data_IF_362752746731
#
_entry.id   IF_362752746731
#
_cell.length_a   1.000
_cell.length_b   1.000
_cell.length_c   1.000
_cell.angle_alpha   90.00
_cell.angle_beta   90.00
_cell.angle_gamma   90.00
#
_symmetry.space_group_name_H-M   'P 1'
#
loop_
_entity.id
_entity.type
_entity.pdbx_description
1 polymer ?
#
# COMPACT_ATOMS: atom_id res chain seq x y z
N UNK A 1 -22.57 -34.77 -27.64
CA UNK A 1 -23.40 -33.88 -27.20
C UNK A 1 -22.28 -33.42 -26.47
N UNK A 2 -21.55 -31.84 -26.46
CA UNK A 2 -20.94 -30.82 -25.92
C UNK A 2 -21.44 -30.64 -24.25
N UNK A 3 -20.75 -31.02 -23.13
CA UNK A 3 -21.43 -30.38 -21.74
C UNK A 3 -20.78 -28.77 -21.96
N UNK A 4 -22.36 -28.21 -21.92
CA UNK A 4 -22.06 -26.82 -21.53
C UNK A 4 -21.41 -26.50 -20.26
N UNK A 5 -20.77 -25.38 -20.29
CA UNK A 5 -19.58 -25.18 -19.21
C UNK A 5 -19.74 -24.73 -18.04
N UNK A 6 -19.38 -25.23 -16.84
CA UNK A 6 -20.66 -24.64 -15.61
C UNK A 6 -20.19 -23.68 -15.63
N UNK A 7 -21.43 -22.82 -14.72
CA UNK A 7 -21.17 -21.10 -14.70
C UNK A 7 -20.37 -21.24 -13.71
N UNK A 8 -19.57 -19.99 -13.58
CA UNK A 8 -18.65 -19.96 -12.92
C UNK A 8 -19.17 -19.53 -11.45
N UNK A 9 -18.55 -19.68 -10.24
CA UNK A 9 -18.61 -19.53 -9.04
C UNK A 9 -19.22 -18.22 -8.47
N UNK A 10 -20.19 -17.75 -7.57
CA UNK A 10 -20.39 -16.46 -7.70
C UNK A 10 -20.04 -15.02 -7.51
N UNK A 11 -18.23 -15.34 -6.63
CA UNK A 11 -17.23 -14.80 -6.82
C UNK A 11 -16.68 -14.22 -7.96
N UNK A 12 -17.09 -15.05 -9.01
CA UNK A 12 -16.72 -14.40 -10.49
C UNK A 12 -17.69 -13.27 -10.97
N UNK A 13 -18.98 -13.45 -10.08
CA UNK A 13 -19.81 -12.34 -10.97
C UNK A 13 -19.62 -11.22 -10.48
N UNK A 14 -18.64 -10.36 -9.62
CA UNK A 14 -17.99 -8.91 -9.16
C UNK A 14 -17.22 -8.72 -10.30
N UNK A 15 -16.68 -9.76 -11.03
CA UNK A 15 -15.50 -9.18 -12.00
C UNK A 15 -16.42 -8.13 -13.47
N UNK A 16 -16.24 -6.96 -12.86
CA UNK A 16 -17.05 -6.58 -14.46
C UNK A 16 -18.05 -5.44 -14.15
N UNK A 17 -18.29 -5.19 -13.11
CA UNK A 17 -19.13 -3.93 -12.93
C UNK A 17 -19.07 -2.74 -13.76
N UNK A 18 -17.87 -2.49 -14.15
CA UNK A 18 -17.19 -1.49 -14.86
C UNK A 18 -16.47 -1.74 -16.00
N UNK A 19 -16.77 -1.91 -17.68
CA UNK A 19 -15.71 -1.69 -18.51
C UNK A 19 -14.68 -0.91 -18.70
N UNK A 20 -13.65 -1.66 -18.14
CA UNK A 20 -12.37 -0.25 -17.79
C UNK A 20 -11.88 -0.44 -19.53
N UNK A 21 -11.45 0.74 -20.08
CA UNK A 21 -10.79 1.08 -20.96
C UNK A 21 -9.59 0.95 -21.05
N UNK A 22 -8.53 0.40 -21.87
CA UNK A 22 -7.32 0.18 -21.75
C UNK A 22 -6.47 1.73 -21.14
N UNK A 23 -7.05 2.97 -21.50
CA UNK A 23 -6.81 3.82 -21.00
C UNK A 23 -6.67 4.58 -20.09
N UNK A 24 -7.89 4.08 -19.31
CA UNK A 24 -8.36 4.05 -17.71
C UNK A 24 -7.29 3.53 -17.14
N UNK A 25 -7.27 2.10 -16.89
CA UNK A 25 -6.35 0.83 -16.75
C UNK A 25 -4.49 1.91 -16.73
N UNK A 26 -4.22 2.63 -17.77
CA UNK A 26 -3.21 3.10 -17.74
C UNK A 26 -2.69 4.03 -17.32
N UNK A 27 -4.01 4.92 -16.91
CA UNK A 27 -4.06 6.11 -15.69
C UNK A 27 -3.38 5.43 -14.62
N UNK A 28 -4.49 4.90 -14.01
CA UNK A 28 -4.50 3.86 -12.72
C UNK A 28 -3.33 3.42 -12.78
N UNK A 29 -2.59 2.87 -13.48
CA UNK A 29 -0.81 2.30 -12.87
C UNK A 29 -0.03 3.22 -12.88
N UNK A 30 -0.30 4.80 -13.68
CA UNK A 30 0.40 5.48 -13.56
C UNK A 30 0.47 6.50 -11.91
N UNK A 31 -0.81 6.55 -11.81
CA UNK A 31 -1.28 7.20 -10.39
C UNK A 31 -0.43 6.00 -9.35
N UNK A 32 -0.75 5.08 -9.57
CA UNK A 32 -0.12 4.20 -8.10
C UNK A 32 1.26 3.93 -8.16
N UNK A 33 2.06 3.82 -9.59
CA UNK A 33 3.17 3.94 -9.52
C UNK A 33 4.02 6.08 -9.03
N UNK A 34 3.11 6.49 -9.54
CA UNK A 34 4.03 7.98 -8.72
C UNK A 34 3.65 7.70 -7.44
N UNK A 35 2.39 7.39 -7.47
CA UNK A 35 2.00 7.34 -5.13
C UNK A 35 2.84 6.89 -4.49
N UNK A 36 3.17 5.40 -4.84
CA UNK A 36 4.19 5.07 -4.56
C UNK A 36 5.62 4.98 -4.42
N UNK A 37 5.73 5.97 -5.53
CA UNK A 37 7.60 6.51 -5.48
C UNK A 37 7.55 7.84 -4.65
N UNK A 38 6.40 8.48 -4.64
CA UNK A 38 6.53 9.26 -3.69
C UNK A 38 6.16 9.10 -2.21
N UNK A 39 5.70 7.80 -1.98
CA UNK A 39 5.73 7.54 -0.49
C UNK A 39 7.10 6.80 -0.49
N UNK A 40 7.76 6.09 -1.10
CA UNK A 40 8.92 5.45 -1.12
C UNK A 40 9.71 6.11 -0.76
N UNK A 41 10.01 7.52 -2.17
CA UNK A 41 11.24 7.83 -2.09
C UNK A 41 10.69 9.08 -0.80
N UNK A 42 9.90 9.80 -0.52
CA UNK A 42 9.21 10.66 0.57
C UNK A 42 9.39 10.82 1.99
N UNK A 43 9.19 9.46 1.85
CA UNK A 43 9.56 8.82 3.99
C UNK A 43 10.13 9.82 4.66
N UNK A 44 11.34 9.98 4.53
CA UNK A 44 12.10 10.88 5.16
C UNK A 44 11.68 12.45 5.50
N UNK A 45 11.11 12.86 4.35
CA UNK A 45 10.45 14.27 4.11
C UNK A 45 9.13 14.54 4.71
N UNK A 46 7.78 13.58 4.44
CA UNK A 46 6.76 13.97 4.61
C UNK A 46 6.50 13.78 5.98
N UNK A 47 5.83 14.80 7.01
CA UNK A 47 5.00 15.03 7.83
C UNK A 47 4.23 14.10 8.29
N UNK A 48 4.19 13.26 9.74
CA UNK A 48 2.85 12.49 9.72
C UNK A 48 1.74 12.51 8.90
N UNK A 49 1.33 13.59 9.16
CA UNK A 49 -0.27 14.68 8.28
C UNK A 49 0.06 14.28 6.85
N UNK A 50 1.04 14.44 6.34
CA UNK A 50 1.46 13.85 4.86
C UNK A 50 1.46 12.53 4.31
N UNK A 51 2.50 12.22 5.35
CA UNK A 51 2.38 10.46 5.23
C UNK A 51 0.63 9.93 5.08
N UNK A 52 0.27 10.21 6.51
CA UNK A 52 -1.37 9.72 6.58
C UNK A 52 -1.69 9.79 5.04
N UNK A 53 -1.90 10.99 3.97
CA UNK A 53 -2.93 11.47 3.04
C UNK A 53 -2.85 10.69 1.71
N UNK A 54 -0.93 10.21 1.84
CA UNK A 54 -0.36 9.45 0.53
C UNK A 54 -0.71 7.96 0.77
N UNK A 55 -1.18 7.73 2.03
CA UNK A 55 -1.03 6.18 2.14
C UNK A 55 -2.56 5.78 2.21
N UNK A 56 -3.57 6.88 2.84
CA UNK A 56 -4.78 6.98 2.46
C UNK A 56 -5.43 6.68 0.71
N UNK A 57 -4.54 7.76 0.20
CA UNK A 57 -4.61 7.97 -1.13
C UNK A 57 -4.23 6.57 -2.11
N UNK A 58 -3.36 6.28 -1.82
CA UNK A 58 -2.81 4.65 -1.97
C UNK A 58 -4.15 3.40 -1.98
N UNK A 59 -4.69 3.22 -0.61
CA UNK A 59 -5.95 2.60 -0.29
C UNK A 59 -7.25 2.70 -1.08
N UNK A 60 -7.68 3.95 -1.66
CA UNK A 60 -8.64 4.95 -2.45
C UNK A 60 -8.03 4.02 -3.54
N UNK A 61 -7.05 4.66 -4.41
CA UNK A 61 -6.52 4.15 -5.81
C UNK A 61 -6.65 2.80 -5.62
N UNK A 62 -6.34 1.56 -4.82
CA UNK A 62 -6.63 0.28 -4.98
C UNK A 62 -7.96 0.16 -4.70
N UNK A 63 -8.79 0.51 -3.70
CA UNK A 63 -10.27 0.12 -3.78
C UNK A 63 -10.87 0.69 -5.66
N UNK A 64 -10.41 1.51 -6.15
CA UNK A 64 -11.24 1.99 -7.45
C UNK A 64 -10.47 1.38 -8.61
N UNK A 65 -9.31 0.85 -8.64
CA UNK A 65 -8.33 0.13 -9.51
C UNK A 65 -9.03 -1.52 -9.13
N UNK A 66 -8.81 -1.92 -7.78
CA UNK A 66 -9.91 -2.97 -7.59
C UNK A 66 -11.49 -3.86 -8.25
N UNK A 67 -12.46 -2.20 -8.42
CA UNK A 67 -13.73 -2.28 -9.01
C UNK A 67 -13.62 -2.23 -10.21
N UNK A 68 -12.75 -2.37 -10.54
CA UNK A 68 -12.39 -1.91 -12.64
C UNK A 68 -11.92 -2.73 -12.72
N UNK A 69 -10.94 -4.23 -12.18
CA UNK A 69 -10.20 -4.70 -12.69
C UNK A 69 -9.50 -5.58 -11.17
N UNK A 70 -10.64 -7.33 -11.19
CA UNK A 70 -10.08 -7.91 -9.69
C UNK A 70 -8.64 -7.88 -9.20
N UNK A 71 -8.46 -8.06 -7.98
CA UNK A 71 -7.11 -8.39 -7.41
C UNK A 71 -7.19 -9.47 -8.30
N UNK A 72 -5.36 -10.08 -7.89
CA UNK A 72 -4.69 -10.95 -8.59
C UNK A 72 -5.18 -12.33 -7.52
N UNK A 73 -4.93 -13.59 -7.90
CA UNK A 73 -5.29 -14.49 -6.95
C UNK A 73 -4.67 -14.47 -6.13
N UNK A 74 -4.89 -14.60 -4.69
CA UNK A 74 -4.09 -15.01 -3.70
C UNK A 74 -3.20 -15.82 -3.59
N UNK A 75 -2.08 -15.21 -3.32
CA UNK A 75 -0.36 -16.07 -4.08
C UNK A 75 -0.41 -16.33 -1.90
N UNK A 76 0.80 -17.37 -1.26
CA UNK A 76 1.38 -17.67 -0.61
C UNK A 76 1.18 -16.65 0.53
N UNK A 77 1.99 -15.74 0.61
CA UNK A 77 2.64 -14.74 0.95
C UNK A 77 1.22 -13.87 1.38
N UNK A 78 0.65 -13.78 0.73
CA UNK A 78 -0.73 -12.78 0.63
C UNK A 78 -1.91 -13.72 1.60
N UNK A 79 -1.99 -15.15 1.81
CA UNK A 79 -2.54 -15.87 2.57
C UNK A 79 -1.91 -15.53 4.11
N UNK A 80 -0.79 -15.66 4.25
CA UNK A 80 -0.41 -15.12 5.91
C UNK A 80 -0.67 -13.66 5.87
N UNK A 81 -0.34 -13.02 5.44
CA UNK A 81 -0.97 -11.63 5.28
C UNK A 81 -2.31 -11.37 6.00
N UNK A 82 -3.37 -11.93 5.20
CA UNK A 82 -4.80 -12.44 5.44
C UNK A 82 -4.83 -13.06 6.87
N UNK A 83 -4.33 -14.20 7.69
CA UNK A 83 -3.99 -15.07 8.66
C UNK A 83 -3.52 -13.89 9.81
N UNK A 84 -2.89 -13.22 9.49
CA UNK A 84 -1.58 -12.39 10.35
C UNK A 84 -2.86 -11.30 11.11
N UNK A 85 -3.80 -10.51 9.56
CA UNK A 85 -4.74 -9.32 9.99
C UNK A 85 -5.66 -9.98 10.41
N UNK A 86 -5.98 -11.46 10.34
CA UNK A 86 -7.68 -12.24 11.38
C UNK A 86 -7.19 -12.22 12.61
N UNK A 87 -6.01 -12.29 12.77
CA UNK A 87 -5.02 -12.56 14.69
C UNK A 87 -5.51 -11.17 15.12
N UNK A 88 -4.70 -10.25 13.99
CA UNK A 88 -4.58 -8.41 14.51
C UNK A 88 -6.07 -8.02 14.97
N UNK A 89 -7.29 -8.32 13.91
CA UNK A 89 -8.57 -8.38 14.16
C UNK A 89 -8.78 -8.74 15.87
N UNK A 90 -8.90 -9.77 15.57
CA UNK A 90 -9.01 -10.75 16.75
C UNK A 90 -8.55 -9.86 17.97
N UNK A 91 -7.20 -9.96 18.15
CA UNK A 91 -6.30 -9.55 19.38
C UNK A 91 -7.07 -7.71 19.96
N UNK A 92 -7.52 -6.95 18.33
CA UNK A 92 -8.36 -6.05 18.93
C UNK A 92 -9.51 -5.95 19.58
N UNK A 93 -10.37 -7.07 19.36
CA UNK A 93 -11.82 -7.47 20.12
C UNK A 93 -11.53 -7.43 21.87
N UNK A 94 -10.08 -7.91 21.50
CA UNK A 94 -9.74 -8.72 22.96
C UNK A 94 -9.15 -8.13 23.74
N UNK A 95 -8.48 -6.70 22.90
CA UNK A 95 -7.54 -5.71 23.84
C UNK A 95 -8.87 -4.85 25.40
N UNK A 96 -7.56 -4.29 26.32
CA UNK A 96 -8.11 -3.78 27.50
C UNK A 96 -7.98 -2.26 26.90
N UNK A 97 -7.56 -2.42 26.03
CA UNK A 97 -7.33 -0.82 25.67
C UNK A 97 -8.07 -0.66 24.07
N UNK A 98 -9.77 -0.47 23.61
CA UNK A 98 -10.06 -0.80 22.40
C UNK A 98 -9.80 0.46 21.67
N UNK A 99 -9.58 1.93 22.24
CA UNK A 99 -9.50 2.95 21.22
C UNK A 99 -7.98 2.90 20.77
N UNK A 100 -7.09 2.76 21.56
CA UNK A 100 -5.54 2.43 20.92
C UNK A 100 -5.50 1.33 20.02
N UNK A 101 -5.95 -0.30 20.39
CA UNK A 101 -5.99 -1.50 19.65
C UNK A 101 -6.74 -1.02 18.11
N UNK A 102 -8.08 0.28 18.20
CA UNK A 102 -8.32 0.57 16.93
C UNK A 102 -7.88 1.29 16.06
N UNK A 103 -7.03 2.24 16.53
CA UNK A 103 -6.09 2.59 15.49
C UNK A 103 -4.98 2.17 15.53
N UNK A 104 -3.97 0.97 15.63
CA UNK A 104 -3.29 0.31 15.61
C UNK A 104 -4.05 -0.43 14.35
N UNK A 105 -5.00 -1.37 14.45
CA UNK A 105 -5.96 -1.88 13.40
C UNK A 105 -5.54 -1.12 11.86
N UNK A 106 -6.55 0.58 11.89
CA UNK A 106 -6.70 1.08 11.19
C UNK A 106 -5.12 1.37 10.27
N UNK A 107 -4.42 1.54 11.00
CA UNK A 107 -2.56 1.50 10.48
C UNK A 107 -2.48 0.50 9.68
N UNK A 108 -2.53 -0.93 10.49
CA UNK A 108 -2.04 -1.76 9.72
C UNK A 108 -3.22 -2.51 8.46
N UNK A 109 -4.34 -1.80 8.91
CA UNK A 109 -5.44 -1.67 7.45
C UNK A 109 -4.67 -0.92 5.95
N UNK A 110 -3.80 0.20 6.47
CA UNK A 110 -3.46 1.72 5.72
C UNK A 110 -2.02 0.77 5.04
N UNK A 111 -1.53 0.18 5.75
CA UNK A 111 -0.50 -0.17 4.86
C UNK A 111 -0.63 -1.80 4.25
N UNK A 112 -1.79 -1.99 4.69
CA UNK A 112 -1.99 -3.52 3.92
C UNK A 112 -2.81 -3.02 2.26
N UNK A 113 -3.46 -2.21 2.55
CA UNK A 113 -3.77 -0.57 0.87
C UNK A 113 -2.21 -0.62 0.75
N UNK A 114 -1.73 0.29 0.44
CA UNK A 114 -0.44 0.38 0.29
C UNK A 114 0.33 -0.86 -0.54
N UNK A 115 -0.01 -1.81 0.50
CA UNK A 115 0.96 -3.54 0.08
C UNK A 115 0.19 -3.90 -1.52
N UNK A 116 -1.26 -3.64 -1.06
CA UNK A 116 -2.21 -4.58 -2.30
C UNK A 116 -2.06 -3.33 -3.50
N UNK A 117 -1.75 -1.94 -3.48
CA UNK A 117 -2.18 -1.45 -4.59
C UNK A 117 -0.02 -1.80 -5.41
N UNK A 118 0.72 -1.93 -4.75
CA UNK A 118 2.14 -2.57 -4.57
C UNK A 118 1.91 -3.47 -5.55
N UNK A 119 1.39 -4.77 -4.85
CA UNK A 119 1.43 -6.05 -5.59
C UNK A 119 0.40 -5.86 -6.77
N UNK A 120 -0.34 -5.13 -6.83
CA UNK A 120 -0.70 -5.04 -8.14
C UNK A 120 -0.89 -4.35 -9.53
N UNK A 121 0.01 -3.19 -8.98
CA UNK A 121 1.37 -2.60 -10.07
C UNK A 121 2.28 -3.69 -10.44
N UNK A 122 3.16 -3.87 -9.75
CA UNK A 122 4.08 -5.08 -9.72
C UNK A 122 3.64 -6.40 -11.29
N UNK A 123 2.22 -6.92 -10.62
CA UNK A 123 1.61 -7.87 -11.53
C UNK A 123 1.27 -6.91 -12.68
N UNK A 124 0.45 -6.18 -13.04
CA UNK A 124 0.30 -5.66 -14.43
C UNK A 124 1.81 -5.48 -14.87
N UNK A 125 2.56 -4.41 -14.57
CA UNK A 125 3.61 -4.35 -14.98
C UNK A 125 4.85 -3.89 -14.03
N UNK A 126 5.69 -5.48 -14.29
CA UNK A 126 6.78 -6.17 -13.45
C UNK A 126 7.62 -4.92 -13.77
N UNK A 127 8.10 -4.10 -14.52
CA UNK A 127 8.87 -3.30 -15.30
C UNK A 127 8.85 -2.10 -13.89
N UNK A 128 7.74 -2.00 -13.24
CA UNK A 128 8.46 -0.82 -12.16
C UNK A 128 8.70 -1.46 -11.12
N UNK A 129 9.19 -2.90 -10.90
CA UNK A 129 9.86 -3.36 -9.99
C UNK A 129 11.52 -2.54 -9.74
N UNK A 130 12.16 -2.39 -10.68
CA UNK A 130 13.45 -1.76 -10.31
C UNK A 130 13.05 -0.50 -10.28
N UNK A 131 12.21 0.39 -10.67
CA UNK A 131 11.88 1.64 -10.49
C UNK A 131 11.88 1.96 -8.95
N UNK A 132 11.11 1.32 -8.37
CA UNK A 132 9.96 1.15 -6.91
C UNK A 132 11.83 0.90 -5.93
N UNK A 133 12.27 -0.20 -6.15
CA UNK A 133 13.48 -0.13 -5.10
C UNK A 133 14.67 0.78 -5.56
N UNK A 134 15.23 1.88 -6.78
CA UNK A 134 15.76 2.46 -7.07
C UNK A 134 15.13 4.02 -6.25
N UNK A 135 13.87 3.81 -5.96
CA UNK A 135 13.37 5.11 -5.15
C UNK A 135 13.33 5.13 -3.67
N UNK A 136 13.32 3.62 -3.42
CA UNK A 136 13.39 2.85 -2.00
C UNK A 136 14.64 3.28 -1.74
N UNK A 137 15.42 3.13 -2.44
CA UNK A 137 17.21 3.40 -2.26
C UNK A 137 17.34 4.75 -1.94
N UNK A 138 16.65 5.11 -3.33
CA UNK A 138 17.35 7.27 -2.70
C UNK A 138 16.83 7.65 -1.64
N UNK A 139 15.76 7.33 -1.17
CA UNK A 139 14.91 8.04 0.24
C UNK A 139 15.79 7.38 1.16
N UNK A 140 16.13 6.28 1.87
CA UNK A 140 17.19 5.47 2.30
C UNK A 140 18.73 6.38 2.38
N UNK A 141 19.17 6.68 1.40
CA UNK A 141 20.18 7.49 1.22
C UNK A 141 20.29 8.45 1.42
N UNK A 142 19.36 9.16 1.20
CA UNK A 142 18.68 10.99 1.58
C UNK A 142 19.03 10.79 3.78
N UNK A 143 17.82 9.61 4.21
CA UNK A 143 17.51 9.84 5.11
C UNK A 143 18.98 8.98 5.92
N UNK A 144 20.13 8.79 5.68
CA UNK A 144 21.24 8.84 6.05
C UNK A 144 21.86 9.55 5.95
N UNK A 145 21.94 10.65 4.71
CA UNK A 145 22.66 11.78 4.83
C UNK A 145 22.12 12.95 6.09
N UNK A 146 20.83 12.77 6.12
CA UNK A 146 20.24 13.85 7.07
C UNK A 146 20.45 12.89 8.72
N UNK A 147 20.83 11.53 8.10
CA UNK A 147 21.07 11.46 10.18
C UNK A 147 22.55 11.78 10.30
N UNK A 148 23.27 11.30 9.32
CA UNK A 148 24.47 11.99 9.49
C UNK A 148 24.86 13.41 10.02
N UNK A 149 24.47 14.14 9.20
CA UNK A 149 24.29 15.58 9.26
C UNK A 149 23.84 15.89 10.78
N UNK A 150 22.74 15.19 11.22
CA UNK A 150 22.31 15.39 12.42
C UNK A 150 23.02 15.07 13.61
N UNK A 151 23.71 13.96 13.40
CA UNK A 151 25.10 13.71 14.43
C UNK A 151 26.61 14.60 14.68
N UNK A 152 26.47 15.27 13.24
CA UNK A 152 27.75 16.47 13.62
C UNK A 152 27.05 17.58 13.19
N UNK A 153 25.59 17.77 13.12
CA UNK A 153 25.49 19.32 13.34
C UNK A 153 25.31 20.01 14.73
N UNK A 154 24.91 21.16 14.62
CA UNK A 154 24.74 21.89 16.23
C UNK A 154 23.17 21.11 17.35
N UNK A 155 23.64 20.64 18.10
CA UNK A 155 22.78 20.10 19.08
C UNK A 155 21.34 20.81 19.15
N UNK A 156 21.68 22.18 18.95
CA UNK A 156 20.28 23.02 18.91
C UNK A 156 19.18 22.67 17.73
N UNK A 157 19.66 21.75 16.65
CA UNK A 157 18.83 21.85 16.05
C UNK A 157 18.19 20.27 16.05
N UNK A 158 18.80 19.36 17.10
CA UNK A 158 17.78 18.42 17.86
C UNK A 158 17.11 18.37 18.48
N UNK A 159 16.68 19.78 19.34
CA UNK A 159 15.74 19.61 20.14
C UNK A 159 14.67 20.23 19.31
N UNK A 160 14.66 20.76 18.07
CA UNK A 160 13.44 21.14 17.44
C UNK A 160 12.40 20.35 17.05
N UNK A 161 13.61 19.42 17.00
CA UNK A 161 12.64 17.81 16.40
C UNK A 161 12.26 16.94 17.27
N UNK A 162 12.08 17.45 18.96
CA UNK A 162 12.05 16.63 19.89
C UNK A 162 10.76 16.73 20.39
N UNK A 163 9.91 17.76 20.13
CA UNK A 163 9.09 18.39 20.01
C UNK A 163 7.78 17.97 19.10
#
# INVERSE_FOLDING_TARGET
MAEAPAPPPLLLRWQGLLPATDQQLRRLSWWASILLMVLLAGLPFLTRTGLGLVILACGALWILWSSVRPPQRIGAISAWVLVFLGIAVLATGFSPVPAAAAKGLIKLLSYLGVYALMRQLLAERPEWWDRLVAALLAGEVLTSVMALRQLYGPTEELARWAD
#
